data_IF_829310340150
#
_entry.id   IF_829310340150
#
_cell.length_a   1.000
_cell.length_b   1.000
_cell.length_c   1.000
_cell.angle_alpha   90.00
_cell.angle_beta   90.00
_cell.angle_gamma   90.00
#
_symmetry.space_group_name_H-M   'P 1'
#
loop_
_entity.id
_entity.type
_entity.pdbx_description
1 polymer ?
#
# COMPACT_ATOMS: atom_id res chain seq x y z
N UNK A 1 14.43 34.18 12.64
CA UNK A 1 13.77 35.05 12.92
C UNK A 1 13.59 36.70 11.26
N UNK A 2 14.26 36.46 10.71
CA UNK A 2 14.46 37.21 9.34
C UNK A 2 13.25 36.67 8.30
N UNK A 3 13.24 35.48 8.38
CA UNK A 3 12.13 34.52 7.54
C UNK A 3 10.69 34.44 8.53
N UNK A 4 10.59 34.38 9.54
CA UNK A 4 9.16 34.83 9.81
C UNK A 4 8.82 36.10 9.72
N UNK A 5 9.41 37.41 9.81
CA UNK A 5 9.56 38.60 9.67
C UNK A 5 8.79 38.93 8.42
N UNK A 6 9.55 38.49 7.36
CA UNK A 6 8.97 38.48 6.01
C UNK A 6 7.41 37.73 5.55
N UNK A 7 7.75 36.48 6.24
CA UNK A 7 5.97 36.41 6.19
C UNK A 7 5.06 36.77 6.84
N UNK A 8 5.44 37.44 7.76
CA UNK A 8 4.53 38.19 8.67
C UNK A 8 4.22 39.37 7.97
N UNK A 9 5.08 40.10 7.54
CA UNK A 9 5.03 40.82 6.63
C UNK A 9 3.62 40.27 5.50
N UNK A 10 3.78 39.55 4.61
CA UNK A 10 3.41 39.14 3.41
C UNK A 10 1.87 39.54 3.70
N UNK A 11 1.59 38.23 4.83
CA UNK A 11 0.32 38.17 5.40
C UNK A 11 0.13 39.43 5.46
N UNK A 12 0.61 40.45 6.51
CA UNK A 12 -0.04 41.45 7.04
C UNK A 12 -0.65 42.84 5.99
N UNK A 13 0.28 42.54 5.20
CA UNK A 13 -0.13 43.32 3.89
C UNK A 13 -1.55 43.05 3.55
N UNK A 14 -2.20 41.92 3.57
CA UNK A 14 -3.06 41.14 2.75
C UNK A 14 -4.33 41.22 3.40
N UNK A 15 -4.15 41.29 4.53
CA UNK A 15 -4.81 41.37 5.66
C UNK A 15 -5.58 41.90 7.29
N UNK A 16 -5.11 43.04 7.04
CA UNK A 16 -4.81 44.24 8.29
C UNK A 16 -5.89 43.93 9.32
N UNK A 17 -7.32 43.31 8.90
CA UNK A 17 -8.47 44.09 9.31
C UNK A 17 -9.10 42.36 10.18
N UNK A 18 -8.60 41.11 9.94
CA UNK A 18 -9.44 39.83 9.97
C UNK A 18 -8.08 39.66 11.86
N UNK A 19 -8.64 39.04 12.61
CA UNK A 19 -8.41 38.38 13.30
C UNK A 19 -7.71 37.14 13.44
N UNK A 20 -8.38 36.32 12.48
CA UNK A 20 -8.07 35.04 11.52
C UNK A 20 -8.18 35.00 10.33
N UNK A 21 -7.41 34.18 9.46
CA UNK A 21 -7.32 34.11 8.29
C UNK A 21 -6.68 32.84 7.68
N UNK A 22 -7.33 32.10 6.39
CA UNK A 22 -6.94 31.24 5.60
C UNK A 22 -5.57 31.32 4.84
N UNK A 23 -4.18 30.69 4.98
CA UNK A 23 -3.41 30.62 3.97
C UNK A 23 -3.87 29.48 2.98
N UNK A 24 -4.09 29.99 1.93
CA UNK A 24 -4.20 29.31 0.62
C UNK A 24 -3.39 28.70 -0.48
N UNK A 25 -2.74 27.46 -0.34
CA UNK A 25 -1.50 27.38 -1.58
C UNK A 25 -1.88 26.08 -2.28
N UNK A 26 -1.71 26.62 -3.64
CA UNK A 26 -1.62 25.82 -5.15
C UNK A 26 -0.35 24.59 -4.93
N UNK A 27 -0.35 23.50 -4.44
CA UNK A 27 0.64 22.80 -4.17
C UNK A 27 0.98 22.13 -5.98
N UNK A 28 0.41 22.38 -6.79
CA UNK A 28 0.38 21.70 -8.14
C UNK A 28 1.59 22.78 -8.44
N UNK A 29 0.27 23.74 -8.91
CA UNK A 29 0.61 25.31 -9.71
C UNK A 29 1.69 25.97 -9.04
N UNK A 30 2.43 26.10 -7.63
CA UNK A 30 2.83 27.12 -7.07
C UNK A 30 3.63 26.47 -6.45
N UNK A 31 4.94 27.27 -6.57
CA UNK A 31 5.83 26.59 -5.90
C UNK A 31 5.93 28.00 -4.56
N UNK A 32 4.86 28.66 -4.42
CA UNK A 32 5.33 29.84 -3.10
C UNK A 32 5.36 28.91 -1.47
N UNK A 33 4.46 27.73 -1.59
CA UNK A 33 4.63 27.23 -0.29
C UNK A 33 5.96 26.74 0.38
N UNK A 34 7.08 25.95 -1.40
CA UNK A 34 8.65 26.01 -0.55
C UNK A 34 8.98 27.23 -0.30
N UNK A 35 9.02 28.45 -1.03
CA UNK A 35 9.23 29.93 0.16
C UNK A 35 8.76 29.73 1.65
N UNK A 36 7.67 29.50 1.77
CA UNK A 36 7.08 30.07 2.94
C UNK A 36 7.29 28.47 4.55
N UNK A 37 7.85 27.57 3.85
CA UNK A 37 7.59 26.21 4.30
C UNK A 37 8.27 26.35 5.90
N UNK A 38 9.73 27.11 5.85
CA UNK A 38 10.26 26.90 7.17
C UNK A 38 9.49 28.04 8.00
N UNK A 39 8.41 29.16 7.57
CA UNK A 39 8.22 29.69 8.59
C UNK A 39 7.13 29.51 8.99
N UNK A 40 6.37 28.64 8.17
CA UNK A 40 5.34 27.47 8.22
C UNK A 40 5.44 26.56 9.26
N UNK A 41 6.57 25.99 9.26
CA UNK A 41 6.94 25.32 10.15
C UNK A 41 7.42 25.56 11.69
N UNK A 42 7.96 26.69 11.37
CA UNK A 42 8.48 27.47 12.87
C UNK A 42 7.14 27.82 13.60
N UNK A 43 6.14 28.51 12.63
CA UNK A 43 4.75 29.66 13.54
C UNK A 43 3.93 28.15 13.73
N UNK A 44 4.18 26.72 12.96
CA UNK A 44 3.12 25.45 13.72
C UNK A 44 4.42 25.01 15.05
N UNK A 45 5.13 25.30 15.19
CA UNK A 45 6.13 24.36 16.43
C UNK A 45 5.49 25.62 17.90
N UNK A 46 5.03 26.95 17.41
CA UNK A 46 4.65 27.98 18.58
C UNK A 46 3.14 27.82 18.65
N UNK A 47 2.88 26.64 18.38
CA UNK A 47 0.86 27.22 17.66
C UNK A 47 0.50 28.37 17.43
N UNK A 48 0.97 28.94 16.89
CA UNK A 48 0.32 30.32 16.15
C UNK A 48 -0.42 30.26 14.97
N UNK A 49 0.22 28.74 14.09
CA UNK A 49 -0.31 28.51 12.84
C UNK A 49 -1.33 27.09 13.50
N UNK A 50 -2.43 27.28 13.41
CA UNK A 50 -3.27 25.57 13.21
C UNK A 50 -2.66 24.48 11.98
N UNK A 51 -2.58 23.65 12.30
CA UNK A 51 -2.55 22.30 11.71
C UNK A 51 -2.95 22.60 10.12
N UNK A 52 -2.36 22.70 8.70
CA UNK A 52 -2.97 23.12 7.28
C UNK A 52 -3.91 21.94 7.14
N UNK A 53 -4.73 21.99 6.99
CA UNK A 53 -5.49 20.71 6.08
C UNK A 53 -5.25 21.10 4.46
N UNK A 54 -5.01 19.84 4.38
CA UNK A 54 -4.87 19.69 2.88
C UNK A 54 -6.51 18.86 2.03
N UNK A 55 -6.75 19.81 1.01
CA UNK A 55 -7.75 19.53 0.12
C UNK A 55 -7.19 18.54 -1.14
N UNK A 56 -8.17 17.88 -1.09
CA UNK A 56 -7.63 16.63 -2.42
C UNK A 56 -9.04 16.75 -3.26
N UNK A 57 -8.65 17.33 -4.61
CA UNK A 57 -9.56 17.62 -5.81
C UNK A 57 -9.16 16.01 -6.51
N UNK A 58 -10.30 15.65 -6.91
CA UNK A 58 -10.66 14.41 -7.46
C UNK A 58 -12.11 14.11 -8.23
N UNK A 59 -11.93 13.93 -9.14
CA UNK A 59 -13.50 13.84 -10.32
C UNK A 59 -14.56 14.99 -9.69
N UNK A 60 -14.49 15.83 -9.74
CA UNK A 60 -14.81 17.18 -9.21
C UNK A 60 -15.15 17.33 -8.07
N UNK A 61 -15.12 16.54 -6.88
CA UNK A 61 -14.88 16.62 -5.85
C UNK A 61 -14.03 17.09 -4.94
N UNK A 62 -14.30 18.10 -4.16
CA UNK A 62 -13.52 18.40 -3.04
C UNK A 62 -13.36 17.86 -2.00
N UNK A 63 -12.36 17.03 -1.17
CA UNK A 63 -12.41 16.60 0.59
C UNK A 63 -11.49 17.28 0.91
N UNK A 64 -11.52 16.95 2.17
CA UNK A 64 -10.50 17.19 2.91
C UNK A 64 -9.37 16.07 3.00
N UNK A 65 -8.07 15.62 2.72
CA UNK A 65 -7.36 14.85 3.24
C UNK A 65 -7.78 14.04 4.54
N UNK A 66 -8.20 14.42 5.69
CA UNK A 66 -8.54 13.67 6.84
C UNK A 66 -9.69 12.95 6.61
N UNK A 67 -9.90 13.43 5.96
CA UNK A 67 -11.49 12.63 5.17
C UNK A 67 -11.23 11.65 4.87
N UNK A 68 -10.32 11.50 4.00
CA UNK A 68 -9.39 10.01 3.27
C UNK A 68 -9.93 8.84 3.82
N UNK A 69 -10.18 7.74 3.18
CA UNK A 69 -9.92 5.83 3.97
C UNK A 69 -8.58 5.98 4.56
N UNK A 70 -8.81 5.06 5.60
CA UNK A 70 -7.19 4.69 5.98
C UNK A 70 -6.24 4.17 5.36
N UNK A 71 -6.79 3.45 4.15
CA UNK A 71 -6.20 2.92 3.06
C UNK A 71 -5.00 4.01 2.12
N UNK A 72 -6.32 5.23 2.31
CA UNK A 72 -5.53 5.93 1.22
C UNK A 72 -4.64 7.34 2.01
N UNK A 73 -5.10 7.33 3.09
CA UNK A 73 -4.17 8.07 3.85
C UNK A 73 -2.94 7.66 4.22
N UNK A 74 -2.91 5.62 4.59
CA UNK A 74 -1.76 5.39 4.73
C UNK A 74 -1.26 4.99 3.25
N UNK A 75 -1.13 4.86 2.51
CA UNK A 75 -0.56 4.82 0.95
C UNK A 75 0.46 6.42 0.42
N UNK A 76 -0.61 7.24 0.96
CA UNK A 76 -0.04 8.78 0.30
C UNK A 76 1.03 8.73 1.46
N UNK A 77 0.77 8.86 2.68
CA UNK A 77 1.36 9.01 3.84
C UNK A 77 2.66 8.01 3.26
N UNK A 78 2.98 6.86 2.92
CA UNK A 78 4.14 5.89 2.42
C UNK A 78 4.54 6.92 1.23
N UNK A 79 3.78 6.96 0.36
CA UNK A 79 4.81 8.08 -0.88
C UNK A 79 5.30 9.02 -0.48
N UNK A 80 4.71 10.08 0.30
CA UNK A 80 5.61 11.63 0.82
C UNK A 80 6.26 11.35 1.60
N UNK A 81 6.02 9.92 2.21
CA UNK A 81 7.61 9.90 3.29
C UNK A 81 8.31 9.48 2.64
N UNK A 82 8.83 8.47 1.59
CA UNK A 82 9.75 8.16 0.87
C UNK A 82 10.30 9.67 -0.08
N UNK A 83 9.61 9.90 -0.61
CA UNK A 83 9.75 10.99 -1.49
C UNK A 83 10.10 12.27 -0.99
N UNK A 84 10.19 12.72 0.67
CA UNK A 84 10.96 13.73 1.58
C UNK A 84 11.88 13.25 1.62
N UNK A 85 12.46 11.96 1.38
CA UNK A 85 14.02 11.81 1.76
C UNK A 85 14.62 10.98 0.90
N UNK A 86 14.33 10.45 -0.23
CA UNK A 86 15.09 9.45 -0.93
C UNK A 86 15.91 10.21 -1.78
N UNK A 87 16.68 9.60 -2.27
CA UNK A 87 18.13 9.87 -3.12
C UNK A 87 18.70 9.17 -3.53
N UNK A 88 19.16 9.51 -4.96
CA UNK A 88 20.41 8.30 -6.21
C UNK A 88 21.08 7.09 -5.10
N UNK A 89 20.88 6.29 -5.28
CA UNK A 89 21.75 5.03 -4.64
C UNK A 89 20.84 5.02 -2.91
N UNK A 90 19.36 5.53 -2.74
CA UNK A 90 19.09 4.98 -1.79
C UNK A 90 18.92 3.59 -1.48
N UNK A 91 18.59 2.82 -0.11
CA UNK A 91 17.70 1.41 0.41
C UNK A 91 16.63 1.93 0.92
N UNK A 92 15.72 1.63 0.34
CA UNK A 92 14.00 2.09 0.77
C UNK A 92 13.99 0.23 1.64
N UNK A 93 13.32 0.15 2.72
CA UNK A 93 12.78 -0.63 3.33
C UNK A 93 11.42 -0.35 3.92
N UNK A 94 10.25 -1.45 3.43
CA UNK A 94 8.88 -0.68 3.66
C UNK A 94 8.39 -1.71 4.09
N UNK A 95 7.33 -1.90 4.95
CA UNK A 95 6.91 -2.98 5.81
C UNK A 95 5.34 -3.40 5.70
N UNK A 96 4.93 -4.07 5.26
CA UNK A 96 3.45 -4.36 4.86
C UNK A 96 2.81 -3.40 4.16
N UNK A 97 3.44 -2.85 2.53
CA UNK A 97 2.67 -1.37 2.31
C UNK A 97 1.25 -2.10 2.29
N UNK A 98 0.53 -3.20 2.31
CA UNK A 98 -0.83 -3.61 1.97
C UNK A 98 -1.34 -3.30 3.13
N UNK A 99 -1.16 -2.86 4.02
CA UNK A 99 -2.02 -2.83 5.32
C UNK A 99 -2.59 -1.45 5.01
N UNK A 100 -4.49 -1.59 5.49
CA UNK A 100 -5.66 -0.89 5.54
C UNK A 100 -5.97 -1.06 3.92
N UNK A 101 -4.77 -1.17 2.87
CA UNK A 101 -5.61 -1.35 1.53
C UNK A 101 -6.25 -1.95 0.74
N UNK A 102 -7.28 -1.92 0.28
CA UNK A 102 -7.95 -2.62 -1.08
C UNK A 102 -7.31 -3.18 -2.14
N UNK A 103 -7.19 -4.33 -2.02
CA UNK A 103 -7.01 -5.15 -3.22
C UNK A 103 -6.41 -4.58 -4.31
N UNK A 104 -7.21 -4.07 -5.30
CA UNK A 104 -7.09 -3.30 -6.07
C UNK A 104 -5.89 -2.01 -6.29
N UNK A 105 -5.36 -1.74 -5.20
CA UNK A 105 -4.15 -1.07 -5.28
C UNK A 105 -3.35 -2.06 -4.48
N UNK A 106 -3.34 -2.55 -3.74
CA UNK A 106 -2.21 -3.81 -3.71
C UNK A 106 -1.26 -4.47 -5.08
N UNK A 107 -2.62 -4.74 -6.15
CA UNK A 107 -2.38 -5.05 -7.57
C UNK A 107 -1.07 -4.13 -8.04
N UNK A 108 -1.56 -2.88 -8.10
CA UNK A 108 -0.78 -1.29 -8.74
C UNK A 108 0.32 -1.22 -7.81
N UNK A 109 0.14 -1.48 -6.77
CA UNK A 109 1.60 -0.77 -5.70
C UNK A 109 2.63 -0.91 -6.22
N UNK A 110 3.51 -1.86 -6.67
CA UNK A 110 4.59 -2.04 -8.11
C UNK A 110 4.74 -1.17 -8.84
N UNK A 111 3.59 -1.06 -9.83
CA UNK A 111 3.34 0.00 -11.01
C UNK A 111 3.64 1.57 -10.40
N UNK A 112 2.78 2.01 -9.27
CA UNK A 112 2.92 3.36 -8.76
C UNK A 112 4.41 3.33 -8.13
N UNK A 113 5.20 2.64 -7.54
CA UNK A 113 6.05 2.78 -7.35
C UNK A 113 7.21 2.71 -8.30
N UNK A 114 7.54 1.98 -9.14
CA UNK A 114 8.42 2.51 -10.08
C UNK A 114 8.15 3.59 -10.84
N UNK A 115 6.96 3.88 -11.25
CA UNK A 115 6.24 5.02 -11.55
C UNK A 115 6.67 6.64 -10.97
N UNK A 116 6.58 6.91 -9.38
CA UNK A 116 7.13 7.91 -8.99
C UNK A 116 8.38 7.97 -8.92
N UNK A 117 8.90 7.02 -8.82
CA UNK A 117 10.30 6.68 -8.25
C UNK A 117 11.41 7.15 -9.55
N UNK A 118 11.07 6.64 -10.51
CA UNK A 118 11.36 6.57 -11.64
C UNK A 118 12.54 7.49 -12.01
N UNK A 119 12.78 8.74 -11.47
CA UNK A 119 13.74 9.12 -11.20
C UNK A 119 14.74 9.45 -10.78
N UNK A 120 14.69 8.85 -9.70
CA UNK A 120 15.74 8.02 -8.74
C UNK A 120 16.62 7.22 -9.54
N UNK A 121 18.06 7.21 -9.61
CA UNK A 121 19.02 6.42 -10.02
C UNK A 121 19.79 5.50 -8.59
N UNK A 122 19.76 3.90 -9.25
CA UNK A 122 20.48 3.30 -8.51
C UNK A 122 19.74 2.70 -6.97
N UNK A 123 18.58 3.27 -6.76
CA UNK A 123 17.79 3.01 -5.81
C UNK A 123 17.63 1.29 -5.61
N UNK A 124 17.31 0.66 -4.32
CA UNK A 124 16.52 -0.49 -4.00
C UNK A 124 16.04 -0.48 -3.06
N UNK A 125 14.88 -1.40 -3.17
CA UNK A 125 13.77 -1.02 -2.89
C UNK A 125 13.73 -2.78 -2.07
N UNK A 126 13.54 -2.81 -0.85
CA UNK A 126 12.93 -3.73 0.36
C UNK A 126 11.71 -3.68 0.96
N UNK A 127 11.17 -4.94 0.60
CA UNK A 127 9.81 -4.84 0.80
C UNK A 127 9.35 -5.83 1.39
N UNK A 128 8.90 -5.75 2.44
CA UNK A 128 8.22 -7.19 3.77
C UNK A 128 6.70 -7.42 3.47
N UNK A 129 6.23 -8.42 2.77
CA UNK A 129 4.34 -8.57 2.46
C UNK A 129 4.11 -9.64 2.90
N UNK A 130 3.09 -9.68 3.22
CA UNK A 130 2.09 -10.81 3.52
C UNK A 130 0.94 -10.81 2.30
N UNK A 131 1.45 -9.82 1.43
CA UNK A 131 0.29 -9.50 -0.03
C UNK A 131 0.92 -10.84 -0.94
N UNK A 132 -0.04 -11.18 -1.48
CA UNK A 132 -0.12 -12.14 -2.82
C UNK A 132 -0.60 -10.95 -4.07
N UNK A 133 -1.11 -10.15 -3.83
CA UNK A 133 -1.67 -9.27 -4.82
C UNK A 133 -0.12 -8.01 -5.02
N UNK A 134 0.58 -8.09 -4.05
CA UNK A 134 1.64 -7.21 -4.52
C UNK A 134 2.97 -7.65 -5.77
N UNK A 135 2.87 -9.36 -5.59
CA UNK A 135 3.99 -9.90 -5.86
C UNK A 135 3.30 -10.18 -7.81
N UNK A 136 2.07 -9.67 -8.57
CA UNK A 136 1.44 -9.82 -9.29
C UNK A 136 2.18 -9.19 -10.30
N UNK A 137 2.92 -8.33 -10.22
CA UNK A 137 4.11 -7.55 -11.98
C UNK A 137 5.15 -7.37 -11.26
N UNK A 138 5.88 -8.47 -10.83
CA UNK A 138 7.45 -8.50 -10.45
C UNK A 138 8.05 -9.05 -11.55
N UNK A 139 8.86 -8.56 -12.22
CA UNK A 139 9.48 -8.59 -13.68
C UNK A 139 11.20 -8.84 -13.20
N UNK A 140 11.33 -10.61 -13.80
CA UNK A 140 12.81 -11.21 -13.11
C UNK A 140 14.06 -10.37 -13.20
N UNK A 141 13.58 -9.35 -14.42
CA UNK A 141 14.85 -8.47 -14.58
C UNK A 141 15.34 -7.44 -13.69
N UNK A 142 14.35 -7.17 -12.63
CA UNK A 142 14.56 -5.97 -11.81
C UNK A 142 13.89 -6.21 -10.57
N UNK A 143 13.53 -7.79 -10.40
CA UNK A 143 13.20 -8.02 -9.19
C UNK A 143 13.28 -9.49 -8.48
N UNK A 144 13.33 -9.98 -7.35
CA UNK A 144 13.79 -11.09 -6.63
C UNK A 144 12.62 -11.13 -5.18
N UNK A 145 12.50 -12.27 -5.45
CA UNK A 145 11.29 -12.99 -4.57
C UNK A 145 11.73 -13.89 -3.62
N UNK A 146 11.86 -13.59 -2.31
CA UNK A 146 12.48 -13.92 -1.34
C UNK A 146 10.97 -14.64 -0.89
N UNK A 147 11.18 -16.36 -0.49
CA UNK A 147 9.79 -16.68 0.57
C UNK A 147 10.67 -17.32 1.58
N UNK A 148 9.93 -16.41 2.47
CA UNK A 148 10.58 -17.03 4.07
C UNK A 148 9.68 -18.01 4.87
N UNK A 149 9.90 -19.19 5.14
CA UNK A 149 8.84 -19.69 6.20
C UNK A 149 9.38 -20.27 7.34
N UNK A 150 8.89 -20.36 8.15
CA UNK A 150 9.14 -20.97 10.04
C UNK A 150 9.09 -22.02 10.04
N UNK A 151 10.51 -22.83 9.88
CA UNK A 151 10.04 -24.46 9.59
C UNK A 151 11.30 -24.82 11.51
N UNK A 152 11.43 -25.50 12.65
CA UNK A 152 11.70 -26.35 13.25
C UNK A 152 12.32 -24.92 13.96
N UNK A 153 11.37 -23.17 14.35
CA UNK A 153 12.23 -22.86 15.08
C UNK A 153 12.99 -21.75 14.00
N UNK A 154 13.38 -22.16 12.44
CA UNK A 154 14.54 -21.22 12.25
C UNK A 154 13.56 -20.75 10.65
N UNK A 155 13.95 -19.88 10.34
CA UNK A 155 13.60 -19.30 8.91
C UNK A 155 13.96 -19.76 8.04
N UNK A 156 13.86 -20.38 7.22
CA UNK A 156 14.55 -20.91 5.95
C UNK A 156 13.46 -19.95 4.46
N UNK A 157 14.75 -19.79 3.47
CA UNK A 157 13.93 -19.43 2.42
C UNK A 157 13.45 -20.71 1.76
N UNK A 158 12.34 -20.96 0.98
CA UNK A 158 11.65 -21.79 0.67
C UNK A 158 11.37 -21.40 -0.66
N UNK A 159 11.88 -20.71 -1.66
CA UNK A 159 11.74 -20.67 -2.90
C UNK A 159 12.96 -19.65 -3.43
N UNK A 160 13.83 -20.05 -4.47
CA UNK A 160 14.84 -19.87 -5.18
C UNK A 160 14.27 -19.28 -6.49
N UNK A 161 14.30 -18.16 -7.41
CA UNK A 161 14.27 -17.71 -8.67
C UNK A 161 12.51 -17.42 -8.96
N UNK A 162 11.72 -17.24 -8.13
CA UNK A 162 10.71 -17.13 -8.74
C UNK A 162 10.37 -16.11 -9.29
N UNK A 163 9.36 -16.27 -10.38
CA UNK A 163 8.75 -15.38 -11.40
C UNK A 163 7.64 -15.20 -11.33
N UNK A 164 7.17 -13.90 -11.28
CA UNK A 164 5.70 -14.04 -10.59
C UNK A 164 4.98 -13.23 -11.90
N UNK A 165 5.84 -12.85 -12.70
CA UNK A 165 5.24 -11.63 -14.16
C UNK A 165 4.60 -12.90 -14.80
N UNK A 166 3.09 -12.30 -14.91
CA UNK A 166 1.90 -12.71 -14.91
C UNK A 166 1.40 -14.30 -15.10
N UNK A 167 1.61 -14.22 -13.56
CA UNK A 167 1.01 -15.35 -12.48
C UNK A 167 -0.17 -14.63 -12.26
N UNK A 168 -1.50 -15.45 -12.32
CA UNK A 168 -2.50 -15.29 -11.69
C UNK A 168 -2.66 -14.91 -9.97
N UNK A 169 -3.20 -14.70 -9.10
CA UNK A 169 -2.89 -14.31 -7.76
C UNK A 169 -3.20 -15.85 -7.26
N UNK A 170 -4.36 -16.77 -7.66
CA UNK A 170 -4.16 -17.85 -7.43
C UNK A 170 -2.97 -18.73 -7.44
N UNK A 171 -1.82 -18.90 -8.58
CA UNK A 171 -0.94 -19.25 -9.02
C UNK A 171 0.36 -18.69 -7.78
N UNK A 172 0.07 -17.93 -7.30
CA UNK A 172 1.19 -16.97 -6.41
C UNK A 172 0.54 -17.45 -4.92
N UNK A 173 -0.72 -17.72 -4.92
CA UNK A 173 -1.05 -18.24 -3.39
C UNK A 173 -0.71 -19.97 -3.43
N UNK A 174 -0.47 -20.62 -4.33
CA UNK A 174 -0.46 -22.46 -4.19
C UNK A 174 1.62 -22.20 -4.51
N UNK A 175 1.72 -21.51 -5.15
CA UNK A 175 3.02 -21.76 -5.75
C UNK A 175 4.69 -20.90 -4.78
N UNK A 176 3.87 -19.58 -3.91
CA UNK A 176 4.79 -18.87 -3.29
C UNK A 176 4.45 -18.93 -1.93
N UNK A 177 3.24 -19.01 -1.83
CA UNK A 177 2.53 -18.86 -0.17
C UNK A 177 2.06 -20.24 0.48
N UNK A 178 2.81 -21.49 -0.76
CA UNK A 178 1.67 -22.68 -0.14
C UNK A 178 0.80 -22.77 0.56
N UNK A 179 -0.07 -22.06 -0.44
CA UNK A 179 -1.12 -22.18 0.12
C UNK A 179 -2.35 -23.66 -0.15
N UNK A 180 -2.49 -24.57 0.91
CA UNK A 180 -2.92 -25.77 -0.13
C UNK A 180 -4.49 -25.83 -0.39
N UNK A 181 -5.44 -24.83 -0.09
CA UNK A 181 -6.77 -24.88 -0.54
C UNK A 181 -7.15 -23.09 0.34
N UNK A 182 -7.66 -22.48 -1.41
CA UNK A 182 -8.16 -21.74 -0.79
C UNK A 182 -9.92 -21.60 -0.92
N UNK A 183 -11.07 -22.81 -0.77
CA UNK A 183 -12.00 -23.04 -0.42
C UNK A 183 -12.56 -23.43 1.18
N UNK A 184 -13.24 -23.19 1.66
CA UNK A 184 -14.26 -23.22 2.76
C UNK A 184 -13.48 -24.60 3.17
N UNK A 185 -13.37 -25.07 4.42
CA UNK A 185 -12.88 -26.36 5.13
C UNK A 185 -14.08 -27.24 4.95
N UNK A 186 -15.51 -27.44 5.34
CA UNK A 186 -16.52 -27.76 5.58
C UNK A 186 -16.59 -28.39 4.08
N UNK A 187 -16.37 -27.62 2.63
CA UNK A 187 -16.74 -28.08 1.67
C UNK A 187 -15.42 -28.74 0.92
N UNK A 188 -14.09 -28.66 1.50
CA UNK A 188 -13.24 -29.97 1.37
C UNK A 188 -13.88 -30.87 1.99
N UNK A 189 -13.98 -30.94 3.27
CA UNK A 189 -14.14 -32.17 4.14
C UNK A 189 -15.62 -33.16 3.19
N UNK A 190 -16.94 -32.09 2.60
CA UNK A 190 -17.42 -32.46 2.10
C UNK A 190 -16.79 -33.81 0.86
N UNK A 191 -16.57 -32.44 -0.08
CA UNK A 191 -15.60 -33.27 -1.76
C UNK A 191 -14.82 -34.48 -1.08
N UNK A 192 -13.98 -34.38 0.13
CA UNK A 192 -13.19 -35.28 0.51
C UNK A 192 -14.11 -36.93 0.78
N UNK A 193 -15.00 -36.58 1.78
CA UNK A 193 -16.09 -37.78 1.96
C UNK A 193 -16.50 -38.47 0.55
N UNK A 194 -17.35 -37.51 -0.26
CA UNK A 194 -17.51 -37.59 -1.86
C UNK A 194 -17.04 -38.62 -2.41
N UNK A 195 -15.53 -38.33 -2.52
CA UNK A 195 -14.83 -38.67 -3.54
C UNK A 195 -14.31 -40.21 -2.63
N UNK A 196 -14.37 -40.10 -1.54
CA UNK A 196 -13.63 -41.89 -0.47
C UNK A 196 -15.29 -42.55 -1.27
N UNK A 197 -16.29 -42.44 -0.96
CA UNK A 197 -17.58 -43.03 -1.02
C UNK A 197 -18.39 -43.47 -2.58
N UNK A 198 -17.14 -42.85 -3.52
CA UNK A 198 -17.17 -42.68 -5.01
C UNK A 198 -16.06 -43.86 -5.35
N UNK A 199 -14.56 -43.76 -4.47
CA UNK A 199 -13.21 -44.80 -4.85
C UNK A 199 -13.86 -46.00 -4.06
N UNK A 200 -14.09 -45.89 -3.42
CA UNK A 200 -14.00 -47.40 -2.19
C UNK A 200 -15.05 -48.28 -2.65
N UNK A 201 -16.17 -48.02 -3.83
CA UNK A 201 -17.44 -49.24 -4.27
C UNK A 201 -18.18 -49.35 -3.55
N UNK A 202 -18.03 -48.86 -1.99
CA UNK A 202 -19.48 -48.93 -1.31
C UNK A 202 -20.56 -48.12 -1.77
N UNK A 203 -21.18 -48.75 -2.45
CA UNK A 203 -22.56 -48.05 -3.56
C UNK A 203 -23.41 -47.67 -2.69
N UNK A 204 -22.87 -46.92 -1.69
CA UNK A 204 -23.85 -45.87 -0.54
C UNK A 204 -24.23 -44.72 -0.94
N UNK A 205 -25.16 -44.82 -2.35
CA UNK A 205 -26.12 -44.40 -3.39
C UNK A 205 -26.81 -43.17 -2.62
N UNK A 206 -27.61 -43.56 -1.44
CA UNK A 206 -28.19 -42.55 -0.53
C UNK A 206 -27.68 -41.68 0.22
N UNK A 207 -26.15 -41.80 0.06
CA UNK A 207 -25.09 -41.38 1.22
C UNK A 207 -24.36 -40.37 0.10
N UNK A 208 -24.01 -40.47 -0.97
CA UNK A 208 -23.55 -39.95 -1.79
C UNK A 208 -24.32 -38.58 -2.38
N UNK A 209 -26.48 -39.09 -2.46
CA UNK A 209 -27.07 -38.23 -2.97
C UNK A 209 -27.46 -37.20 -1.86
N UNK A 210 -27.16 -37.66 -0.56
CA UNK A 210 -27.71 -36.78 0.70
C UNK A 210 -26.32 -35.76 0.38
N UNK A 211 -25.29 -35.91 0.41
CA UNK A 211 -24.00 -35.28 0.33
C UNK A 211 -23.90 -34.14 -0.92
N UNK A 212 -24.66 -34.89 -2.17
CA UNK A 212 -24.81 -33.53 -3.56
C UNK A 212 -25.53 -32.94 -3.15
N UNK A 213 -26.83 -32.68 -2.00
CA UNK A 213 -27.98 -32.38 -2.10
C UNK A 213 -27.20 -31.08 -1.12
N UNK A 214 -26.78 -31.71 0.04
CA UNK A 214 -25.70 -30.63 0.70
C UNK A 214 -24.52 -30.03 0.02
N UNK A 215 -23.96 -29.83 -0.84
CA UNK A 215 -22.86 -29.07 -1.50
C UNK A 215 -23.35 -28.08 -2.60
#
# INVERSE_FOLDING_TARGET
IKVITDFLRKIAINNFKRKRYTLEYDIINNDEIIYDAEAIDLLSKLDILTFPSIRVHKNYENYNFMDSSSGETNLLCQFIGILSTIQDNSLIIIDEPENSSHPNWQINYIGWLKDIFKEYHSCHFVIATHSHFILTDLQEHNSTIIALEKADGRVKNIAENLNTFCWSVDDILYNVFHVRNTRNSVFENKMMRLYKLVTENNADKEGINRLLDEL
#
